data_IF_273492084123
#
_entry.id   IF_273492084123
#
_cell.length_a   1.000
_cell.length_b   1.000
_cell.length_c   1.000
_cell.angle_alpha   90.00
_cell.angle_beta   90.00
_cell.angle_gamma   90.00
#
_symmetry.space_group_name_H-M   'P 1'
#
loop_
_entity.id
_entity.type
_entity.pdbx_description
1 polymer ?
#
# COMPACT_ATOMS: atom_id res chain seq x y z
N UNK A 1 -17.26 19.57 -8.43
CA UNK A 1 -17.31 18.97 -7.28
C UNK A 1 -16.28 20.09 -6.76
N UNK A 2 -16.31 20.44 -5.21
CA UNK A 2 -14.93 21.15 -4.99
C UNK A 2 -13.91 19.79 -4.54
N UNK A 3 -12.83 19.64 -4.95
CA UNK A 3 -11.77 18.57 -4.49
C UNK A 3 -11.18 19.53 -3.72
N UNK A 4 -10.95 18.41 -2.16
CA UNK A 4 -10.10 18.79 -0.99
C UNK A 4 -8.23 18.62 -1.03
N UNK A 5 -7.60 19.52 -0.18
CA UNK A 5 -6.09 19.35 -0.37
C UNK A 5 -5.65 17.93 0.08
N UNK A 6 -6.84 17.12 0.92
CA UNK A 6 -6.40 15.93 0.85
C UNK A 6 -6.71 14.99 -0.17
N UNK A 7 -7.00 14.89 -1.06
CA UNK A 7 -7.35 13.82 -2.20
C UNK A 7 -6.67 13.63 -2.52
N UNK A 8 -6.01 12.31 -2.61
CA UNK A 8 -4.79 11.28 -2.60
C UNK A 8 -5.33 10.33 -3.63
N UNK A 9 -4.73 9.82 -4.40
CA UNK A 9 -4.59 8.66 -5.10
C UNK A 9 -3.41 7.12 -3.90
N UNK A 10 -4.04 6.46 -4.21
CA UNK A 10 -3.55 4.80 -3.35
C UNK A 10 -3.35 4.03 -5.26
N UNK A 11 -1.86 4.11 -5.24
CA UNK A 11 -1.43 2.87 -6.10
C UNK A 11 -1.05 1.43 -5.20
N UNK A 12 -1.73 0.52 -5.39
CA UNK A 12 -1.19 -0.98 -4.41
C UNK A 12 -0.56 -2.01 -5.29
N UNK A 13 0.75 -2.47 -5.36
CA UNK A 13 1.23 -3.43 -6.14
C UNK A 13 1.59 -3.94 -5.60
N UNK A 14 0.57 -5.37 -5.87
CA UNK A 14 1.36 -6.80 -5.04
C UNK A 14 2.44 -7.21 -6.02
N UNK A 15 3.34 -7.38 -5.00
CA UNK A 15 4.50 -8.48 -5.97
C UNK A 15 5.06 -9.41 -5.45
N UNK A 16 4.43 -10.17 -3.86
CA UNK A 16 4.19 -12.03 -3.64
C UNK A 16 2.77 -11.53 -3.26
N UNK A 17 2.30 -13.31 -3.38
CA UNK A 17 1.24 -13.58 -3.23
C UNK A 17 1.52 -15.57 -2.20
N UNK A 18 1.00 -15.35 -1.70
CA UNK A 18 1.53 -16.55 -0.39
C UNK A 18 -0.08 -17.17 -0.19
N UNK A 19 -0.48 -17.91 -0.48
CA UNK A 19 -2.05 -18.70 -0.11
C UNK A 19 -1.98 -19.80 0.61
N UNK A 20 -1.28 -19.24 1.55
CA UNK A 20 -1.49 -20.60 3.17
C UNK A 20 -1.80 -19.33 4.19
N UNK A 21 -1.93 -20.56 5.71
CA UNK A 21 -2.80 -19.83 6.76
C UNK A 21 -1.35 -19.29 7.48
N UNK A 22 -1.10 -18.42 8.11
CA UNK A 22 -2.02 -17.03 7.31
C UNK A 22 -1.43 -16.41 6.11
N UNK A 23 -2.45 -15.72 5.18
CA UNK A 23 -1.82 -15.60 3.72
C UNK A 23 -1.02 -14.53 4.35
N UNK A 24 0.06 -14.29 3.02
CA UNK A 24 0.95 -13.32 2.78
C UNK A 24 1.20 -12.60 1.56
N UNK A 25 0.99 -11.26 1.82
CA UNK A 25 1.17 -10.88 0.77
C UNK A 25 2.30 -8.92 0.62
N UNK A 26 3.10 -9.24 -0.33
CA UNK A 26 4.04 -8.26 -0.33
C UNK A 26 3.98 -7.19 -1.59
N UNK A 27 4.64 -6.25 -1.20
CA UNK A 27 4.09 -5.05 -2.10
C UNK A 27 4.51 -3.35 -2.05
N UNK A 28 4.05 -2.66 -2.86
CA UNK A 28 4.31 -1.44 -2.38
C UNK A 28 3.07 -1.25 -2.78
N UNK A 29 2.68 0.62 -2.08
CA UNK A 29 1.65 1.07 -1.98
C UNK A 29 2.71 3.10 -2.43
N UNK A 30 2.00 3.04 -3.31
CA UNK A 30 2.13 4.75 -3.98
C UNK A 30 1.21 5.54 -3.39
N UNK A 31 1.26 6.86 -2.42
CA UNK A 31 0.69 7.50 -2.48
C UNK A 31 1.12 8.70 -2.69
N UNK A 32 0.18 9.14 -3.87
CA UNK A 32 0.11 10.40 -4.25
C UNK A 32 -0.81 11.49 -4.51
N UNK A 33 -0.48 12.89 -3.79
CA UNK A 33 -1.60 13.89 -4.27
C UNK A 33 -2.22 14.03 -5.77
N UNK A 34 -3.14 14.55 -5.43
CA UNK A 34 -4.08 14.79 -6.76
C UNK A 34 -3.55 16.60 -7.30
N UNK A 35 -3.04 17.12 -6.50
CA UNK A 35 -2.88 18.55 -6.16
C UNK A 35 -0.96 18.95 -6.90
N UNK A 36 -0.51 18.06 -5.95
CA UNK A 36 0.76 18.57 -5.89
C UNK A 36 1.96 17.48 -6.08
N UNK A 37 3.09 18.12 -6.71
CA UNK A 37 4.03 16.90 -7.14
C UNK A 37 4.36 16.17 -6.07
N UNK A 38 4.01 15.52 -5.16
CA UNK A 38 4.13 15.08 -3.79
C UNK A 38 4.11 13.52 -4.12
N UNK A 39 5.07 12.40 -3.64
CA UNK A 39 4.49 11.11 -3.54
C UNK A 39 5.59 10.50 -2.23
N UNK A 40 4.91 9.56 -1.78
CA UNK A 40 5.13 8.82 -0.83
C UNK A 40 5.17 7.01 -1.22
N UNK A 41 6.52 6.55 -0.89
CA UNK A 41 6.35 5.28 -1.19
C UNK A 41 5.97 4.29 -0.12
N UNK A 42 5.38 3.18 0.19
CA UNK A 42 5.54 2.62 1.15
C UNK A 42 5.86 1.00 0.82
N UNK A 43 6.91 0.09 1.41
CA UNK A 43 6.96 -1.38 1.57
C UNK A 43 6.15 -2.31 1.88
N UNK A 44 5.43 -2.93 1.87
CA UNK A 44 4.85 -3.79 3.08
C UNK A 44 5.01 -5.15 3.00
N UNK A 45 4.82 -5.44 3.83
CA UNK A 45 4.35 -7.57 3.87
C UNK A 45 2.80 -7.40 5.06
N UNK A 46 2.30 -7.81 4.70
CA UNK A 46 0.74 -7.96 5.47
C UNK A 46 0.35 -9.59 5.31
N UNK A 47 0.48 -9.88 6.84
CA UNK A 47 -0.30 -11.44 6.90
C UNK A 47 -2.13 -11.35 6.95
N UNK A 48 -2.68 -12.17 6.44
CA UNK A 48 -4.50 -12.15 6.15
C UNK A 48 -4.62 -13.35 6.71
N UNK A 49 -5.42 -13.49 8.24
CA UNK A 49 -5.89 -14.44 8.52
C UNK A 49 -7.38 -14.85 7.82
N UNK A 50 -7.77 -16.45 7.85
CA UNK A 50 -8.80 -16.49 7.29
C UNK A 50 -9.04 -16.23 5.70
N UNK A 51 -8.44 -16.30 5.15
CA UNK A 51 -8.05 -15.48 3.44
C UNK A 51 -8.04 -17.41 2.83
N UNK A 52 -8.70 -18.14 2.41
CA UNK A 52 -8.85 -19.12 1.44
C UNK A 52 -9.12 -18.11 0.21
N UNK A 53 -8.76 -18.41 -0.63
CA UNK A 53 -9.31 -17.57 -2.08
C UNK A 53 -10.46 -17.13 -2.34
N UNK A 54 -11.48 -18.09 -2.10
CA UNK A 54 -12.61 -18.46 -1.97
C UNK A 54 -13.47 -17.34 -1.37
N UNK A 55 -13.12 -18.24 0.12
CA UNK A 55 -13.55 -16.87 1.02
C UNK A 55 -13.12 -15.72 1.03
N UNK A 56 -12.20 -15.20 0.24
CA UNK A 56 -11.90 -13.51 0.32
C UNK A 56 -12.65 -12.84 -0.74
N UNK A 57 -13.17 -13.53 -1.89
CA UNK A 57 -14.46 -12.95 -2.65
C UNK A 57 -15.22 -13.06 -2.02
N UNK A 58 -16.17 -13.69 -1.02
CA UNK A 58 -17.21 -13.71 -0.85
C UNK A 58 -17.75 -13.03 0.72
N UNK A 59 -16.39 -12.48 1.28
CA UNK A 59 -16.33 -11.94 2.45
C UNK A 59 -15.90 -10.41 2.22
N UNK A 60 -16.67 -9.57 3.32
CA UNK A 60 -16.90 -8.28 3.11
C UNK A 60 -15.17 -8.08 3.87
N UNK A 61 -15.19 -6.71 3.82
CA UNK A 61 -13.50 -5.53 4.72
C UNK A 61 -14.00 -6.42 6.58
N UNK A 62 -12.94 -6.81 6.94
CA UNK A 62 -12.48 -6.97 8.50
C UNK A 62 -11.23 -6.08 8.37
N UNK A 63 -10.83 -4.97 8.74
CA UNK A 63 -9.51 -4.14 9.09
C UNK A 63 -8.86 -5.57 10.31
N UNK A 64 -9.14 -5.92 10.53
CA UNK A 64 -8.67 -7.37 12.09
C UNK A 64 -7.95 -7.75 11.51
N UNK A 65 -8.48 -8.37 10.00
CA UNK A 65 -8.10 -9.50 9.25
C UNK A 65 -6.69 -9.24 9.11
N UNK A 66 -6.36 -8.21 8.91
CA UNK A 66 -4.92 -7.48 8.06
C UNK A 66 -3.93 -7.24 8.86
N UNK A 67 -3.29 -7.95 9.25
CA UNK A 67 -1.67 -7.79 10.32
C UNK A 67 -0.33 -7.26 9.14
N UNK A 68 -0.25 -6.00 9.38
CA UNK A 68 1.04 -5.23 8.66
C UNK A 68 2.27 -5.59 9.58
N UNK A 69 2.70 -6.82 9.15
CA UNK A 69 4.15 -7.33 10.08
C UNK A 69 5.35 -6.03 9.42
N UNK A 70 5.63 -5.52 8.63
CA UNK A 70 6.28 -4.82 7.88
C UNK A 70 5.37 -3.63 7.49
N UNK A 71 6.36 -2.04 7.42
CA UNK A 71 5.79 -1.32 6.52
C UNK A 71 7.46 -0.36 6.60
N UNK A 72 8.22 0.03 5.84
CA UNK A 72 8.83 0.66 5.15
C UNK A 72 8.52 2.02 4.48
N UNK A 73 9.03 3.47 4.89
CA UNK A 73 9.59 4.22 4.40
C UNK A 73 10.65 4.52 3.70
N UNK A 74 11.36 3.95 2.50
CA UNK A 74 12.52 4.13 1.74
C UNK A 74 13.20 2.83 3.01
N UNK A 75 13.90 3.28 3.84
CA UNK A 75 15.13 2.68 4.30
C UNK A 75 14.53 1.84 5.63
N UNK A 76 13.52 3.07 6.31
CA UNK A 76 13.09 3.18 7.54
C UNK A 76 11.58 2.00 7.90
N UNK A 77 11.75 1.19 9.03
CA UNK A 77 10.90 0.80 9.57
C UNK A 77 9.72 1.91 10.28
N UNK A 78 8.42 1.98 9.98
CA UNK A 78 7.63 2.98 10.71
C UNK A 78 7.36 1.96 12.00
N UNK A 79 6.91 2.44 13.15
CA UNK A 79 6.40 2.02 14.08
C UNK A 79 4.62 1.18 14.09
N UNK A 80 4.52 0.36 14.28
CA UNK A 80 3.39 0.07 14.20
C UNK A 80 2.66 0.31 15.56
N UNK A 81 2.99 0.33 16.52
CA UNK A 81 2.89 -0.06 17.77
C UNK A 81 2.42 1.64 18.11
N UNK A 82 3.06 2.35 17.32
CA UNK A 82 2.26 4.08 17.39
C UNK A 82 0.75 4.32 17.51
N UNK A 83 0.42 4.75 18.77
CA UNK A 83 -1.23 5.11 19.31
C UNK A 83 -1.50 5.98 18.63
N UNK A 84 -1.37 6.89 17.85
CA UNK A 84 -1.67 8.04 17.35
C UNK A 84 -3.55 7.76 16.45
N UNK A 85 -4.55 8.17 17.04
CA UNK A 85 -5.54 7.95 15.96
C UNK A 85 -5.32 8.33 14.55
N UNK A 86 -4.35 9.16 14.34
CA UNK A 86 -4.06 9.20 12.55
C UNK A 86 -3.35 8.54 12.32
N UNK A 87 -2.50 7.89 12.76
CA UNK A 87 -2.46 6.34 12.55
C UNK A 87 -3.12 5.56 12.05
N UNK A 88 -3.66 4.90 13.37
CA UNK A 88 -4.78 3.88 13.15
C UNK A 88 -5.24 4.46 11.87
N UNK A 89 -6.21 5.76 11.30
CA UNK A 89 -6.61 5.82 10.58
C UNK A 89 -6.00 5.53 8.87
N UNK A 90 -4.75 6.25 8.94
CA UNK A 90 -4.03 6.19 7.64
C UNK A 90 -3.24 4.13 7.76
N UNK A 91 -3.46 3.57 8.26
CA UNK A 91 -3.51 2.06 8.56
C UNK A 91 -4.42 1.71 7.95
N UNK A 92 -5.59 2.19 8.25
CA UNK A 92 -7.05 1.56 8.23
C UNK A 92 -7.16 1.53 6.36
N UNK A 93 -6.98 2.96 6.05
CA UNK A 93 -6.70 2.95 4.72
C UNK A 93 -6.15 2.45 3.59
N UNK A 94 -4.56 1.93 4.26
CA UNK A 94 -4.19 0.78 3.38
C UNK A 94 -4.16 -0.16 3.55
N UNK A 95 -5.08 -0.65 4.80
CA UNK A 95 -5.70 -2.06 4.75
C UNK A 95 -6.56 -1.92 3.97
N UNK A 96 -7.86 -1.18 3.78
CA UNK A 96 -8.95 -1.38 2.67
C UNK A 96 -8.15 -1.15 0.92
N UNK A 97 -7.73 -0.64 1.11
CA UNK A 97 -6.82 -0.36 -0.58
C UNK A 97 -6.04 -1.79 -0.88
N UNK A 98 -5.29 -2.42 -0.06
CA UNK A 98 -4.92 -3.82 0.18
C UNK A 98 -5.85 -4.85 -0.61
N UNK A 99 -7.16 -4.59 0.29
CA UNK A 99 -8.11 -5.57 0.73
C UNK A 99 -9.08 -5.36 -0.90
N UNK A 100 -9.26 -3.79 -1.86
CA UNK A 100 -9.83 -3.62 -2.66
C UNK A 100 -8.61 -4.35 -3.84
N UNK A 101 -7.47 -4.70 -3.56
CA UNK A 101 -6.62 -4.83 -4.73
C UNK A 101 -6.08 -6.59 -4.94
N UNK A 102 -6.62 -7.03 -3.63
CA UNK A 102 -6.61 -8.39 -3.69
C UNK A 102 -7.88 -8.83 -4.08
N UNK A 103 -9.17 -8.55 -4.07
CA UNK A 103 -10.36 -8.71 -4.25
C UNK A 103 -10.60 -8.67 -6.07
N UNK A 104 -10.26 -7.48 -6.23
CA UNK A 104 -9.82 -7.53 -8.09
C UNK A 104 -8.93 -8.23 -8.96
N UNK A 105 -8.07 -8.54 -8.06
CA UNK A 105 -7.43 -9.72 -8.26
C UNK A 105 -7.97 -10.76 -8.57
N UNK A 106 -8.60 -10.88 -7.62
CA UNK A 106 -9.20 -13.11 -7.75
C UNK A 106 -10.60 -12.28 -8.96
N UNK A 107 -11.07 -11.09 -8.61
CA UNK A 107 -11.92 -11.37 -9.64
C UNK A 107 -11.83 -11.20 -11.15
N UNK A 108 -10.57 -10.29 -11.30
CA UNK A 108 -10.24 -10.02 -13.03
C UNK A 108 -9.49 -10.74 -13.22
N UNK A 109 -8.76 -11.92 -12.93
CA UNK A 109 -7.58 -12.10 -12.77
C UNK A 109 -7.35 -13.95 -12.98
N UNK A 110 -8.35 -14.51 -13.20
CA UNK A 110 -8.31 -15.91 -12.55
C UNK A 110 -7.50 -16.84 -13.51
N UNK A 111 -6.96 -16.64 -14.74
CA UNK A 111 -5.63 -16.80 -15.25
C UNK A 111 -4.40 -16.69 -14.88
N UNK A 112 -3.98 -15.70 -13.84
CA UNK A 112 -2.49 -15.29 -13.53
C UNK A 112 -2.07 -15.55 -12.53
N UNK A 113 -2.90 -16.53 -11.47
CA UNK A 113 -2.61 -17.49 -10.10
C UNK A 113 -0.80 -17.91 -10.64
N UNK A 114 0.16 -17.66 -11.53
CA UNK A 114 1.23 -18.01 -11.75
C UNK A 114 2.37 -17.60 -10.41
N UNK A 115 1.97 -18.83 -9.37
CA UNK A 115 2.74 -19.01 -7.67
C UNK A 115 4.40 -18.64 -8.62
N UNK A 116 4.46 -17.31 -8.22
CA UNK A 116 6.06 -16.70 -8.36
C UNK A 116 6.33 -17.73 -6.78
N UNK A 117 7.10 -18.45 -6.55
CA UNK A 117 7.70 -19.18 -6.03
C UNK A 117 8.99 -18.26 -5.76
N UNK A 118 9.27 -17.16 -4.82
CA UNK A 118 10.44 -16.61 -4.46
C UNK A 118 11.32 -17.20 -4.11
N UNK A 119 12.60 -18.03 -4.98
CA UNK A 119 13.65 -18.09 -4.30
C UNK A 119 14.38 -17.08 -4.21
N UNK A 120 16.11 -16.63 -3.79
CA UNK A 120 16.57 -15.55 -3.30
C UNK A 120 16.97 -14.78 -4.49
N UNK A 121 16.85 -15.97 -5.80
CA UNK A 121 17.24 -14.51 -6.65
C UNK A 121 16.11 -14.03 -7.45
N UNK A 122 14.94 -14.52 -7.17
CA UNK A 122 13.77 -13.25 -7.46
C UNK A 122 13.68 -12.03 -6.47
N UNK A 123 14.05 -12.11 -5.36
CA UNK A 123 14.19 -11.08 -4.01
C UNK A 123 15.07 -10.16 -4.82
N UNK A 124 16.39 -10.72 -4.86
CA UNK A 124 17.55 -9.81 -5.18
C UNK A 124 17.23 -8.95 -6.61
N UNK A 125 15.94 -9.61 -7.74
CA UNK A 125 15.53 -8.91 -9.09
C UNK A 125 14.96 -8.09 -8.47
N UNK A 126 13.81 -8.14 -7.72
CA UNK A 126 12.80 -7.23 -7.73
C UNK A 126 13.37 -6.34 -6.32
N UNK A 127 14.16 -6.02 -5.72
CA UNK A 127 14.88 -5.73 -4.89
C UNK A 127 15.55 -4.44 -5.88
N UNK A 128 16.79 -4.87 -6.72
CA UNK A 128 16.82 -4.38 -8.07
C UNK A 128 15.82 -3.56 -8.54
N UNK A 129 14.69 -4.04 -9.20
CA UNK A 129 13.38 -3.57 -9.53
C UNK A 129 12.86 -2.33 -9.02
N UNK A 130 12.86 -2.11 -7.64
CA UNK A 130 12.14 -1.39 -7.00
C UNK A 130 13.34 -0.47 -6.30
N UNK A 131 14.44 -0.56 -6.45
CA UNK A 131 15.78 0.03 -6.21
C UNK A 131 15.26 1.58 -6.61
N UNK A 132 15.22 1.80 -8.12
CA UNK A 132 14.85 3.03 -8.88
C UNK A 132 13.48 3.99 -8.10
N UNK A 133 12.65 2.86 -7.61
CA UNK A 133 11.28 3.70 -6.90
C UNK A 133 11.84 3.91 -5.64
N UNK A 134 12.88 3.01 -4.97
CA UNK A 134 12.92 3.89 -3.77
C UNK A 134 13.67 5.22 -4.11
N UNK A 135 14.57 5.56 -4.80
CA UNK A 135 15.64 6.26 -5.58
C UNK A 135 15.00 7.54 -5.71
N UNK A 136 13.04 7.47 -5.96
CA UNK A 136 12.57 8.58 -6.72
C UNK A 136 12.50 8.33 -7.91
N UNK A 137 13.43 7.59 -8.60
CA UNK A 137 13.36 7.70 -9.91
C UNK A 137 12.28 7.36 -10.97
N UNK A 138 11.91 8.30 -12.21
CA UNK A 138 10.27 8.10 -12.44
C UNK A 138 10.55 6.73 -13.37
N UNK A 139 10.02 5.66 -12.93
CA UNK A 139 9.60 4.00 -13.80
C UNK A 139 8.60 3.49 -13.18
N UNK A 140 7.46 3.89 -13.06
CA UNK A 140 6.14 3.59 -13.46
C UNK A 140 5.83 3.12 -14.76
N UNK A 141 6.82 2.28 -15.61
CA UNK A 141 6.46 2.34 -16.51
C UNK A 141 5.90 0.61 -17.32
N UNK A 142 5.33 0.22 -18.06
CA UNK A 142 4.39 -0.89 -18.95
C UNK A 142 5.60 -2.32 -18.17
N UNK A 143 7.14 -2.07 -18.35
CA UNK A 143 7.41 -3.27 -17.59
C UNK A 143 7.20 -3.97 -16.03
N UNK A 144 6.61 -3.04 -15.42
CA UNK A 144 5.57 -3.15 -14.01
C UNK A 144 4.58 -3.88 -14.10
N UNK A 145 3.91 -4.05 -15.20
CA UNK A 145 3.09 -5.09 -15.49
C UNK A 145 3.53 -6.40 -15.59
N UNK A 146 5.17 -6.61 -15.72
CA UNK A 146 5.09 -8.33 -15.66
C UNK A 146 5.80 -8.86 -14.34
N UNK A 147 5.54 -8.00 -13.08
CA UNK A 147 6.46 -8.13 -12.01
C UNK A 147 4.86 -8.61 -10.61
N UNK A 148 4.08 -7.94 -11.08
CA UNK A 148 3.37 -8.09 -10.09
C UNK A 148 1.64 -7.90 -10.91
N UNK A 149 1.05 -7.52 -9.17
CA UNK A 149 -0.77 -6.52 -9.77
C UNK A 149 -0.63 -5.57 -9.30
N UNK A 150 -1.36 -4.74 -10.00
CA UNK A 150 -1.72 -3.40 -9.75
C UNK A 150 -2.93 -2.89 -9.54
N UNK A 151 -3.17 -2.44 -8.75
CA UNK A 151 -4.92 -1.38 -8.89
C UNK A 151 -4.74 0.20 -8.09
N UNK A 152 -4.86 0.92 -8.70
CA UNK A 152 -5.17 2.22 -8.09
C UNK A 152 -7.01 2.47 -7.70
N UNK A 153 -6.93 3.31 -7.02
CA UNK A 153 -7.67 3.46 -6.45
C UNK A 153 -7.38 5.81 -5.56
N UNK A 154 -8.78 5.99 -6.55
CA UNK A 154 -8.97 7.62 -5.67
C UNK A 154 -9.63 7.53 -4.36
N UNK A 155 -8.49 8.68 -2.99
CA UNK A 155 -9.24 8.64 -1.69
C UNK A 155 -9.36 10.17 -1.71
N UNK A 156 -11.16 10.25 -1.70
CA UNK A 156 -11.40 11.96 -1.59
C UNK A 156 -12.13 12.04 -0.38
N UNK A 157 -11.91 12.13 0.28
CA UNK A 157 -12.29 11.88 1.94
C UNK A 157 -12.84 13.19 1.71
N UNK A 158 -14.42 13.05 2.32
CA UNK A 158 -15.28 14.17 2.87
C UNK A 158 -15.57 14.56 4.81
N UNK A 159 -15.07 13.29 5.38
CA UNK A 159 -14.59 13.21 6.33
C UNK A 159 -13.69 13.60 7.52
N UNK A 160 -13.31 14.08 8.69
CA UNK A 160 -12.73 14.65 9.42
C UNK A 160 -11.33 13.70 9.38
N UNK A 161 -12.14 12.10 9.73
CA UNK A 161 -10.84 10.59 9.98
C UNK A 161 -10.32 10.31 8.71
N UNK A 162 -11.15 10.61 7.33
CA UNK A 162 -10.39 10.54 6.52
C UNK A 162 -9.12 11.48 5.91
N UNK A 163 -9.58 12.86 6.23
CA UNK A 163 -8.66 13.88 5.65
C UNK A 163 -7.49 13.90 6.66
N UNK A 164 -7.73 13.19 7.88
CA UNK A 164 -6.24 12.42 9.17
C UNK A 164 -5.57 11.48 8.70
N UNK A 165 -6.60 10.98 7.80
CA UNK A 165 -5.53 9.57 7.19
C UNK A 165 -4.53 9.76 6.02
N UNK A 166 -5.41 11.07 5.05
CA UNK A 166 -4.91 11.34 4.00
C UNK A 166 -3.43 12.25 4.17
N UNK A 167 -3.90 13.13 5.09
CA UNK A 167 -2.47 13.97 5.44
C UNK A 167 -1.16 13.48 6.14
N UNK A 168 -1.95 11.67 7.41
CA UNK A 168 -0.68 11.32 7.61
C UNK A 168 -0.18 10.19 6.85
N UNK A 169 -0.50 9.91 5.95
CA UNK A 169 -0.08 9.23 4.13
C UNK A 169 0.97 10.35 3.28
N UNK A 170 0.33 11.15 3.78
CA UNK A 170 1.53 12.25 2.55
C UNK A 170 2.02 12.82 3.59
N UNK A 171 2.34 12.89 4.67
CA UNK A 171 3.55 13.34 6.01
C UNK A 171 4.62 12.19 5.65
N UNK A 172 3.62 11.24 5.12
CA UNK A 172 4.67 9.44 5.44
C UNK A 172 4.94 9.08 6.61
N UNK A 173 4.00 9.47 7.44
CA UNK A 173 4.01 8.97 8.88
C UNK A 173 5.01 10.21 9.94
N UNK A 174 5.65 10.68 9.11
CA UNK A 174 6.28 11.62 10.37
C UNK A 174 4.85 12.45 10.87
N UNK A 175 5.88 13.38 12.24
CA UNK A 175 5.00 13.41 13.24
C UNK A 175 5.68 15.04 13.14
N UNK A 176 4.15 16.14 13.12
CA UNK A 176 4.32 17.49 12.93
C UNK A 176 5.76 18.50 13.90
N UNK A 177 6.36 17.92 14.03
CA UNK A 177 7.35 18.83 14.50
C UNK A 177 8.82 19.01 13.53
N UNK A 178 8.43 18.43 12.26
CA UNK A 178 9.53 18.28 11.24
C UNK A 178 9.36 19.30 9.83
N UNK A 179 7.62 19.06 9.69
CA UNK A 179 7.62 19.82 8.36
C UNK A 179 7.39 21.14 8.92
N UNK A 180 7.20 21.80 10.01
CA UNK A 180 7.19 23.44 10.02
C UNK A 180 8.79 24.19 9.91
N UNK A 181 9.95 23.21 9.39
CA UNK A 181 11.18 23.69 8.68
C UNK A 181 11.39 24.05 7.37
N UNK A 182 10.37 23.27 6.65
CA UNK A 182 10.59 23.07 5.25
C UNK A 182 9.76 24.52 4.54
N UNK A 183 8.58 24.63 5.57
CA UNK A 183 7.75 25.80 4.84
C UNK A 183 7.70 27.33 5.23
N UNK A 184 9.60 27.81 5.49
CA UNK A 184 10.09 29.07 5.82
C UNK A 184 10.77 29.07 5.00
#
# INVERSE_FOLDING_TARGET
MKMSPFDIKIETLLLVTVWKQPSIFQGCFKISSLYFQHENYFLFRCEVDNSGEIEFIETDFFPENYHFTHIYNQEQQLNLDQQSESWEHAVYVLKYSLYRTIKEMLTNNSQKHQSLSMDEVFVDSLLAKIKPLLAKEPLWNESMSEIGFAVSMDFCPEENMGESAAYTLMSAFETHELIQREIH
#
